data_IF_478307751884
#
_entry.id   IF_478307751884
#
_cell.length_a   1.000
_cell.length_b   1.000
_cell.length_c   1.000
_cell.angle_alpha   90.00
_cell.angle_beta   90.00
_cell.angle_gamma   90.00
#
_symmetry.space_group_name_H-M   'P 1'
#
loop_
_entity.id
_entity.type
_entity.pdbx_description
1 polymer ?
#
# COMPACT_ATOMS: atom_id res chain seq x y z
N UNK A 1 -15.54 18.57 -17.26
CA UNK A 1 -16.69 17.34 -18.47
C UNK A 1 -17.07 17.58 -19.58
N UNK A 2 -16.02 18.64 -20.24
CA UNK A 2 -15.77 19.27 -22.19
C UNK A 2 -15.32 18.16 -22.60
N UNK A 3 -14.35 17.95 -22.67
CA UNK A 3 -13.17 17.09 -22.44
C UNK A 3 -13.53 15.31 -22.60
N UNK A 4 -14.62 15.00 -21.97
CA UNK A 4 -15.08 13.64 -21.46
C UNK A 4 -16.49 13.40 -22.67
N UNK A 5 -16.91 14.46 -22.89
CA UNK A 5 -18.28 14.64 -23.65
C UNK A 5 -17.55 14.08 -25.07
N UNK A 6 -16.62 15.11 -25.82
CA UNK A 6 -16.47 15.28 -26.74
C UNK A 6 -14.85 14.01 -26.82
N UNK A 7 -14.34 13.73 -26.55
CA UNK A 7 -13.48 12.13 -26.83
C UNK A 7 -13.65 11.18 -27.10
N UNK A 8 -13.16 10.85 -28.22
CA UNK A 8 -12.74 9.77 -28.86
C UNK A 8 -12.40 8.14 -28.28
N UNK A 9 -11.90 8.23 -26.69
CA UNK A 9 -11.36 7.56 -26.18
C UNK A 9 -11.37 8.27 -24.57
N UNK A 10 -11.27 7.23 -23.74
CA UNK A 10 -11.71 7.83 -22.39
C UNK A 10 -11.03 6.50 -21.20
N UNK A 11 -9.31 7.00 -21.16
CA UNK A 11 -9.03 5.92 -19.88
C UNK A 11 -9.11 6.15 -18.85
N UNK A 12 -8.63 4.92 -18.04
CA UNK A 12 -8.10 5.63 -16.31
C UNK A 12 -7.25 4.23 -15.87
N UNK A 13 -6.71 4.40 -14.88
CA UNK A 13 -5.98 3.29 -14.43
C UNK A 13 -6.24 2.05 -13.60
N UNK A 14 -6.98 1.48 -13.98
CA UNK A 14 -7.96 0.58 -13.65
C UNK A 14 -9.08 -0.19 -14.23
N UNK A 15 -9.27 -1.47 -14.38
CA UNK A 15 -10.42 -2.05 -14.49
C UNK A 15 -11.52 -2.04 -13.67
N UNK A 16 -11.22 -2.13 -12.15
CA UNK A 16 -12.09 -1.88 -11.25
C UNK A 16 -12.53 -0.46 -11.43
N UNK A 17 -11.86 0.20 -10.89
CA UNK A 17 -11.87 2.16 -11.10
C UNK A 17 -12.76 2.50 -12.48
N UNK A 18 -12.71 1.58 -13.61
CA UNK A 18 -13.37 2.14 -14.60
C UNK A 18 -14.68 2.22 -14.17
N UNK A 19 -14.94 1.20 -13.71
CA UNK A 19 -16.44 0.34 -13.04
C UNK A 19 -16.71 1.26 -11.78
N UNK A 20 -16.13 1.78 -10.98
CA UNK A 20 -16.54 2.53 -9.25
C UNK A 20 -17.02 3.83 -9.96
N UNK A 21 -16.15 4.42 -10.88
CA UNK A 21 -16.65 6.06 -11.57
C UNK A 21 -18.13 5.85 -12.02
N UNK A 22 -18.29 4.83 -12.74
CA UNK A 22 -19.89 4.83 -13.03
C UNK A 22 -20.74 4.51 -11.64
N UNK A 23 -20.39 4.69 -10.66
CA UNK A 23 -21.31 4.80 -9.61
C UNK A 23 -21.41 6.47 -9.12
N UNK A 24 -22.54 6.32 -7.88
CA UNK A 24 -22.53 7.99 -7.80
C UNK A 24 -21.96 7.81 -6.71
N UNK A 25 -21.47 6.82 -5.70
CA UNK A 25 -20.51 7.45 -4.45
C UNK A 25 -19.06 8.11 -5.03
N UNK A 26 -18.34 7.32 -6.56
CA UNK A 26 -16.55 7.16 -6.47
C UNK A 26 -16.79 8.39 -8.43
N UNK A 27 -18.41 8.36 -8.80
CA UNK A 27 -17.99 9.15 -9.85
C UNK A 27 -18.11 10.76 -9.53
N UNK A 28 -17.89 11.40 -8.48
CA UNK A 28 -17.71 12.26 -8.03
C UNK A 28 -18.82 13.59 -8.68
N UNK A 29 -19.82 13.15 -9.28
CA UNK A 29 -21.63 13.68 -10.02
C UNK A 29 -21.07 13.86 -11.42
N UNK A 30 -20.09 12.88 -11.97
CA UNK A 30 -19.60 12.28 -13.58
C UNK A 30 -19.75 11.14 -13.51
N UNK A 31 -20.74 10.13 -12.88
CA UNK A 31 -20.97 8.91 -13.13
C UNK A 31 -22.35 8.69 -13.99
N UNK A 32 -23.33 9.83 -14.32
CA UNK A 32 -24.14 9.68 -15.01
C UNK A 32 -23.23 9.68 -16.81
N UNK A 33 -22.39 10.49 -16.79
CA UNK A 33 -21.39 10.75 -18.12
C UNK A 33 -20.28 9.84 -17.97
N UNK A 34 -19.83 9.07 -17.41
CA UNK A 34 -19.06 7.71 -17.25
C UNK A 34 -19.54 6.86 -17.49
N UNK A 35 -21.76 6.69 -17.32
CA UNK A 35 -22.64 5.66 -17.62
C UNK A 35 -22.42 5.75 -19.19
N UNK A 36 -23.01 6.81 -19.49
CA UNK A 36 -23.16 6.84 -20.66
C UNK A 36 -22.07 6.78 -21.84
N UNK A 37 -20.72 6.99 -21.83
CA UNK A 37 -19.53 6.74 -22.16
C UNK A 37 -18.70 5.38 -22.07
N UNK A 38 -19.55 4.16 -21.46
CA UNK A 38 -19.46 3.40 -21.16
C UNK A 38 -18.79 2.65 -21.95
N UNK A 39 -18.71 2.75 -23.32
CA UNK A 39 -18.44 1.99 -24.69
C UNK A 39 -17.01 2.80 -24.75
N UNK A 40 -16.43 4.16 -24.98
CA UNK A 40 -15.53 4.64 -24.76
C UNK A 40 -14.51 4.73 -23.71
N UNK A 41 -14.83 3.91 -22.67
CA UNK A 41 -14.16 4.21 -21.07
C UNK A 41 -13.01 2.66 -21.20
N UNK A 42 -11.79 2.76 -20.52
CA UNK A 42 -11.24 1.45 -20.86
C UNK A 42 -10.52 1.90 -19.06
N UNK A 43 -10.42 0.52 -18.40
CA UNK A 43 -8.94 0.37 -17.68
C UNK A 43 -7.74 0.05 -17.83
N UNK A 44 -6.70 0.79 -17.55
CA UNK A 44 -5.39 0.86 -17.88
C UNK A 44 -4.39 0.18 -17.19
N UNK A 45 -3.85 -0.51 -16.00
CA UNK A 45 -3.27 -0.74 -15.69
C UNK A 45 -2.16 -0.44 -15.37
N UNK A 46 -1.54 0.55 -14.75
CA UNK A 46 -0.08 0.99 -14.95
C UNK A 46 1.28 -0.20 -14.04
N UNK A 47 2.28 0.13 -14.59
CA UNK A 47 3.44 -0.42 -14.13
C UNK A 47 4.15 0.01 -13.19
N UNK A 48 5.70 -0.37 -12.82
CA UNK A 48 6.04 0.73 -12.12
C UNK A 48 7.90 0.33 -13.00
N UNK A 49 8.60 1.40 -12.59
CA UNK A 49 9.86 1.20 -13.05
C UNK A 49 10.87 -0.33 -12.39
N UNK A 50 10.94 -1.15 -12.95
CA UNK A 50 11.56 -2.31 -12.58
C UNK A 50 13.48 -1.74 -12.63
N UNK A 51 13.86 -1.00 -13.03
CA UNK A 51 15.35 -0.81 -12.79
C UNK A 51 15.78 0.47 -11.69
N UNK A 52 14.23 1.82 -11.73
CA UNK A 52 14.57 2.40 -10.29
C UNK A 52 14.06 1.35 -8.99
N UNK A 53 13.24 0.64 -9.10
CA UNK A 53 12.48 -0.10 -8.33
C UNK A 53 12.94 -1.87 -7.83
N UNK A 54 14.37 -1.75 -7.60
CA UNK A 54 14.81 -3.12 -8.11
C UNK A 54 15.85 -3.19 -6.46
N UNK A 55 15.24 -4.55 -5.68
CA UNK A 55 16.09 -4.71 -4.65
C UNK A 55 17.61 -5.56 -4.55
N UNK A 56 17.32 -6.14 -5.88
CA UNK A 56 19.20 -6.61 -6.33
C UNK A 56 20.32 -5.08 -6.95
N UNK A 57 19.59 -3.89 -7.41
CA UNK A 57 20.80 -3.33 -7.44
C UNK A 57 20.35 -2.00 -6.73
N UNK A 58 19.15 -1.65 -5.98
CA UNK A 58 19.20 -0.62 -5.06
C UNK A 58 20.39 -0.18 -4.33
N UNK A 59 20.36 1.43 -4.18
CA UNK A 59 21.81 1.99 -3.65
C UNK A 59 21.03 2.56 -2.27
N UNK A 60 19.95 3.12 -2.38
CA UNK A 60 19.51 3.49 -1.05
C UNK A 60 18.82 2.46 -0.07
N UNK A 61 18.68 1.18 -0.16
CA UNK A 61 18.81 0.57 1.05
C UNK A 61 20.43 -0.73 1.06
N UNK A 62 20.40 -1.00 2.52
CA UNK A 62 21.74 -1.19 3.18
C UNK A 62 22.17 -2.72 2.69
N UNK A 63 21.22 -3.44 2.32
CA UNK A 63 22.00 -4.90 1.63
C UNK A 63 20.15 -5.17 0.54
N UNK A 64 21.22 -5.25 -0.35
CA UNK A 64 20.37 -5.99 -1.75
C UNK A 64 20.10 -7.27 -1.75
N UNK A 65 19.23 -7.22 -2.38
CA UNK A 65 18.71 -9.39 -2.41
C UNK A 65 17.57 -9.43 -3.32
N UNK A 66 17.44 -10.72 -3.80
CA UNK A 66 16.79 -11.03 -5.00
C UNK A 66 15.75 -12.28 -4.33
N UNK A 67 15.10 -12.88 -4.53
CA UNK A 67 13.97 -14.17 -5.08
C UNK A 67 14.85 -14.99 -4.00
N UNK A 68 15.65 -15.48 -3.99
CA UNK A 68 16.66 -16.42 -3.68
C UNK A 68 17.22 -16.10 -2.45
N UNK A 69 17.54 -15.07 -2.04
CA UNK A 69 18.06 -14.24 -0.67
C UNK A 69 17.55 -13.54 0.56
N UNK A 70 15.62 -13.38 0.03
CA UNK A 70 15.27 -11.98 0.58
C UNK A 70 14.94 -12.73 1.86
N UNK A 71 14.80 -13.77 1.84
CA UNK A 71 14.60 -14.31 3.59
C UNK A 71 15.42 -13.79 4.54
N UNK A 72 16.74 -14.08 4.00
CA UNK A 72 18.03 -13.43 5.15
C UNK A 72 18.64 -12.26 4.89
N UNK A 73 18.33 -11.73 3.94
CA UNK A 73 18.85 -10.31 3.27
C UNK A 73 18.17 -9.09 4.24
N UNK A 74 16.58 -9.67 4.00
CA UNK A 74 15.52 -8.42 4.40
C UNK A 74 16.08 -8.33 5.80
N UNK A 75 15.90 -8.93 6.47
CA UNK A 75 16.40 -8.60 7.95
C UNK A 75 17.05 -7.92 8.44
N UNK A 76 18.54 -8.02 7.56
CA UNK A 76 19.51 -6.54 7.92
C UNK A 76 18.81 -4.91 7.79
N UNK A 77 17.98 -5.42 6.39
CA UNK A 77 17.02 -3.89 6.17
C UNK A 77 16.25 -3.42 7.38
N UNK A 78 15.87 -4.54 7.72
CA UNK A 78 15.07 -4.12 8.80
C UNK A 78 15.76 -3.73 9.95
N UNK A 79 16.82 -4.45 10.94
CA UNK A 79 17.79 -4.11 11.33
C UNK A 79 17.89 -2.46 11.52
N UNK A 80 18.56 -2.21 10.25
CA UNK A 80 19.60 -1.03 9.84
C UNK A 80 18.16 0.17 9.56
N UNK A 81 16.90 -0.15 9.59
CA UNK A 81 15.54 0.80 9.89
C UNK A 81 15.19 0.84 11.19
N UNK A 82 15.12 -0.02 11.96
CA UNK A 82 15.20 0.22 13.51
C UNK A 82 15.68 1.10 13.92
N UNK A 83 17.12 1.30 13.49
CA UNK A 83 18.56 1.35 14.35
C UNK A 83 18.29 3.20 13.68
N UNK A 84 18.36 3.51 12.34
CA UNK A 84 17.66 4.64 12.18
C UNK A 84 16.31 5.71 12.22
N UNK A 85 15.53 4.88 12.77
CA UNK A 85 14.33 5.77 13.33
C UNK A 85 14.60 5.24 14.91
N UNK A 86 15.61 5.19 15.91
CA UNK A 86 15.26 4.42 16.93
C UNK A 86 13.90 3.40 17.73
N UNK A 87 13.67 2.73 16.93
CA UNK A 87 13.06 1.59 17.42
C UNK A 87 14.01 0.69 17.64
N UNK A 88 12.88 -0.38 19.08
CA UNK A 88 13.46 -1.63 19.55
C UNK A 88 14.12 -1.88 18.40
N UNK A 89 15.38 -2.77 18.55
CA UNK A 89 16.39 -3.59 17.81
C UNK A 89 16.00 -4.99 17.54
N UNK A 90 14.87 -5.60 16.70
CA UNK A 90 14.60 -6.36 17.16
C UNK A 90 13.83 -7.05 15.83
N UNK A 91 15.17 -8.23 15.17
CA UNK A 91 14.49 -8.74 13.75
C UNK A 91 13.11 -9.37 13.63
N UNK A 92 12.59 -10.31 14.89
CA UNK A 92 11.39 -10.94 14.97
C UNK A 92 9.99 -9.92 15.03
N UNK A 93 10.21 -8.53 15.84
CA UNK A 93 9.05 -7.57 15.82
C UNK A 93 8.42 -7.84 14.15
N UNK A 94 6.85 -7.54 14.22
CA UNK A 94 6.60 -7.74 12.97
C UNK A 94 6.44 -6.34 12.31
N UNK A 95 7.22 -6.20 11.02
CA UNK A 95 6.97 -4.13 10.79
C UNK A 95 6.25 -4.01 9.42
N UNK A 96 5.05 -3.07 10.25
CA UNK A 96 4.37 -2.36 9.26
C UNK A 96 4.45 -1.00 8.63
N UNK A 97 4.85 -0.96 7.47
CA UNK A 97 4.97 0.52 6.94
C UNK A 97 3.76 0.90 6.38
N UNK A 98 4.01 2.14 6.64
CA UNK A 98 2.71 2.98 6.00
C UNK A 98 3.54 4.44 4.90
N UNK A 99 3.81 4.31 3.35
CA UNK A 99 3.92 5.53 2.23
C UNK A 99 3.21 5.83 1.93
N UNK A 100 2.27 7.22 2.12
CA UNK A 100 1.45 7.99 1.50
C UNK A 100 1.16 9.12 1.73
N UNK A 101 0.32 10.07 0.91
CA UNK A 101 -0.50 11.44 1.40
C UNK A 101 -1.09 10.76 2.74
N UNK A 102 -0.81 11.52 3.95
CA UNK A 102 -1.60 11.50 4.87
C UNK A 102 -3.36 12.33 4.99
N UNK A 103 -4.15 11.61 4.38
CA UNK A 103 -5.62 12.08 3.85
C UNK A 103 -6.33 11.30 3.83
N UNK A 104 -8.26 11.68 4.30
CA UNK A 104 -8.48 10.56 4.12
C UNK A 104 -9.18 9.43 3.26
N UNK A 105 -8.63 9.92 2.03
CA UNK A 105 -8.85 9.09 1.25
C UNK A 105 -7.74 7.67 1.30
N UNK A 106 -6.75 8.15 2.20
CA UNK A 106 -6.07 7.12 2.88
C UNK A 106 -6.67 6.36 3.49
N UNK A 107 -7.53 6.17 4.16
CA UNK A 107 -8.69 5.59 5.40
C UNK A 107 -7.96 5.55 6.74
N UNK A 108 -7.23 6.39 6.72
CA UNK A 108 -6.15 6.63 8.17
C UNK A 108 -7.22 6.81 9.48
N UNK A 109 -8.51 6.99 8.76
CA UNK A 109 -9.45 6.87 10.39
C UNK A 109 -9.75 5.73 10.71
N UNK A 110 -9.49 4.85 9.72
CA UNK A 110 -9.96 3.08 9.81
C UNK A 110 -8.74 2.88 10.55
N UNK A 111 -7.59 3.18 10.87
CA UNK A 111 -5.78 3.28 11.19
C UNK A 111 -6.02 3.47 12.68
N UNK A 112 -6.73 4.77 12.74
CA UNK A 112 -7.28 5.57 13.84
C UNK A 112 -7.78 4.97 15.25
N UNK A 113 -8.74 4.04 14.77
CA UNK A 113 -9.67 3.43 15.36
C UNK A 113 -8.84 2.13 16.47
N UNK A 114 -7.98 1.62 15.47
CA UNK A 114 -6.98 0.50 15.73
C UNK A 114 -5.79 0.75 16.18
N UNK A 115 -5.49 1.58 15.81
CA UNK A 115 -4.06 1.82 16.78
C UNK A 115 -3.35 1.13 18.27
N UNK A 116 -3.78 1.36 19.03
CA UNK A 116 -3.93 0.85 20.04
C UNK A 116 -3.88 -0.58 20.11
N UNK A 117 -4.29 -1.04 19.03
CA UNK A 117 -4.15 -2.81 18.68
C UNK A 117 -3.43 -2.78 18.15
N UNK A 118 -2.78 -2.29 16.97
CA UNK A 118 -1.89 -2.54 15.96
C UNK A 118 -0.64 -2.35 17.41
N UNK A 119 0.00 -1.67 17.73
CA UNK A 119 0.75 -1.03 18.74
C UNK A 119 1.23 -1.85 19.96
N UNK A 120 0.89 -3.63 19.75
CA UNK A 120 1.64 -4.47 20.25
C UNK A 120 3.20 -4.29 20.74
N UNK A 121 3.60 -5.13 21.64
CA UNK A 121 4.99 -5.33 22.17
C UNK A 121 5.61 -6.18 20.68
N UNK A 122 5.07 -6.70 19.88
CA UNK A 122 5.57 -7.30 18.44
C UNK A 122 5.33 -6.81 17.42
N UNK A 123 4.36 -5.46 17.37
CA UNK A 123 4.28 -4.88 16.22
C UNK A 123 5.54 -3.65 16.03
N UNK A 124 5.84 -3.33 14.96
CA UNK A 124 6.44 -2.22 14.92
C UNK A 124 5.56 -1.50 13.83
N UNK A 125 5.87 -0.14 13.90
CA UNK A 125 4.60 1.16 13.03
C UNK A 125 5.98 2.17 12.49
N UNK A 126 6.18 1.97 11.11
CA UNK A 126 6.79 2.95 10.27
C UNK A 126 5.56 3.43 9.39
N UNK A 127 5.49 5.17 9.44
CA UNK A 127 4.50 5.93 8.75
C UNK A 127 5.81 7.10 8.10
N UNK A 128 5.58 7.09 6.71
CA UNK A 128 6.05 7.98 6.33
C UNK A 128 5.32 8.59 5.27
N UNK A 129 5.15 10.17 5.13
CA UNK A 129 3.96 11.30 3.98
C UNK A 129 3.92 12.31 5.18
N UNK A 130 3.13 13.33 4.62
CA UNK A 130 2.86 14.54 4.95
C UNK A 130 1.45 14.40 4.32
N UNK A 131 0.57 15.74 4.97
CA UNK A 131 -1.12 15.72 4.67
C UNK A 131 -2.01 16.28 5.82
N UNK A 132 -2.77 16.02 6.03
CA UNK A 132 -4.04 16.22 7.00
C UNK A 132 -3.47 16.62 8.11
N UNK A 133 -3.02 18.07 9.51
CA UNK A 133 -2.60 18.21 10.07
C UNK A 133 -3.12 17.49 11.70
N UNK A 134 -4.53 16.87 11.07
CA UNK A 134 -4.68 16.05 12.11
C UNK A 134 -4.20 14.04 12.10
N UNK A 135 -3.74 14.14 10.78
CA UNK A 135 -3.32 13.20 11.08
C UNK A 135 -1.97 12.91 11.28
N UNK A 136 -1.31 13.77 10.93
CA UNK A 136 0.47 14.02 11.07
C UNK A 136 0.43 14.18 12.71
N UNK A 137 -0.76 15.15 13.80
CA UNK A 137 -0.36 14.83 14.70
C UNK A 137 -0.36 13.50 15.78
N UNK A 138 -1.77 13.10 14.64
CA UNK A 138 -2.40 11.57 15.36
C UNK A 138 -0.92 11.31 15.28
N UNK A 139 -0.25 10.17 14.32
CA UNK A 139 1.00 9.79 14.07
C UNK A 139 2.30 10.45 15.11
N UNK A 140 2.62 11.37 15.35
CA UNK A 140 3.31 12.06 16.42
C UNK A 140 2.74 11.45 17.36
N UNK A 141 1.41 11.43 18.07
CA UNK A 141 1.31 11.30 19.32
C UNK A 141 1.17 10.25 19.71
N UNK A 142 1.46 8.93 18.55
CA UNK A 142 1.20 7.45 18.88
C UNK A 142 2.99 7.28 19.00
N UNK A 143 3.39 7.99 17.72
CA UNK A 143 5.51 8.49 18.05
C UNK A 143 5.65 8.47 19.26
N UNK A 144 5.00 9.65 20.05
CA UNK A 144 5.42 10.06 21.20
C UNK A 144 5.05 8.72 22.44
N UNK A 145 3.89 7.97 22.33
CA UNK A 145 3.09 7.26 23.11
C UNK A 145 4.26 5.63 23.37
N UNK A 146 4.07 5.37 22.18
CA UNK A 146 5.15 3.98 21.71
C UNK A 146 6.68 4.42 21.02
N UNK A 147 7.23 4.98 21.88
CA UNK A 147 8.49 5.67 20.95
C UNK A 147 9.68 4.11 20.54
N UNK A 148 9.51 3.20 21.36
CA UNK A 148 10.37 2.08 20.63
C UNK A 148 9.73 0.84 19.62
N UNK A 149 8.33 1.35 19.09
CA UNK A 149 7.29 0.89 18.48
C UNK A 149 7.01 0.99 17.19
N UNK A 150 6.66 2.57 17.21
CA UNK A 150 6.19 4.04 16.23
C UNK A 150 7.14 4.73 15.62
N UNK A 151 7.18 4.71 14.62
CA UNK A 151 7.94 6.36 14.17
C UNK A 151 7.31 6.78 12.51
N UNK A 152 7.13 7.95 13.61
CA UNK A 152 6.19 8.93 12.22
C UNK A 152 7.29 10.26 11.58
N UNK A 153 7.45 9.85 10.19
CA UNK A 153 8.47 10.17 9.51
C UNK A 153 7.19 11.24 8.47
N UNK A 154 7.33 12.39 9.24
CA UNK A 154 6.42 13.67 8.74
C UNK A 154 6.88 13.99 7.74
N UNK A 155 7.63 13.75 6.41
CA UNK A 155 8.15 14.47 5.39
C UNK A 155 8.23 13.55 4.27
N UNK A 156 8.34 14.17 3.33
CA UNK A 156 8.27 13.46 1.95
C UNK A 156 9.79 12.95 1.75
N UNK A 157 10.23 11.88 1.12
CA UNK A 157 11.55 11.07 1.34
C UNK A 157 11.19 9.77 0.32
N UNK A 158 11.89 9.80 -1.00
CA UNK A 158 11.88 8.74 -1.93
C UNK A 158 13.14 7.41 -1.11
N UNK A 159 14.13 8.08 -0.51
CA UNK A 159 15.36 7.15 -0.16
C UNK A 159 14.69 6.71 1.42
N UNK A 160 14.19 7.28 2.00
CA UNK A 160 13.39 6.76 3.15
C UNK A 160 12.07 5.94 2.40
N UNK A 161 11.02 5.78 1.60
CA UNK A 161 10.15 5.11 1.38
C UNK A 161 10.69 3.75 0.64
N UNK A 162 12.31 3.61 -0.01
CA UNK A 162 12.88 2.08 -0.40
C UNK A 162 13.02 1.81 0.85
N UNK A 163 13.47 2.10 1.87
CA UNK A 163 13.96 1.74 2.64
C UNK A 163 12.83 1.02 3.59
N UNK A 164 11.86 1.83 3.57
CA UNK A 164 10.51 1.19 4.21
C UNK A 164 10.08 -0.10 3.43
N UNK A 165 9.94 -0.12 2.10
CA UNK A 165 9.19 -1.18 1.24
C UNK A 165 10.47 -2.71 1.32
N UNK A 166 11.93 -2.36 1.79
CA UNK A 166 13.00 -3.19 1.84
C UNK A 166 12.65 -3.82 3.64
N UNK A 167 12.41 -2.98 4.43
CA UNK A 167 12.90 -3.25 5.85
C UNK A 167 11.31 -3.98 6.32
N UNK A 168 10.27 -3.57 5.72
CA UNK A 168 8.74 -3.91 6.38
C UNK A 168 8.31 -5.57 6.10
N UNK A 169 7.38 -6.29 6.61
CA UNK A 169 7.11 -7.23 6.33
C UNK A 169 5.92 -6.94 6.22
N UNK A 170 4.89 -5.78 6.26
CA UNK A 170 3.76 -5.73 5.61
C UNK A 170 3.97 -4.35 5.11
N UNK A 171 2.74 -4.08 4.45
CA UNK A 171 2.76 -2.51 3.71
C UNK A 171 1.29 -1.94 3.91
N UNK A 172 0.74 -1.11 4.50
CA UNK A 172 -0.74 -1.08 5.35
C UNK A 172 -1.32 -0.23 3.95
N UNK A 173 -2.15 0.23 3.29
CA UNK A 173 -3.02 0.61 2.38
C UNK A 173 -4.51 0.89 2.71
N UNK A 174 -5.14 0.85 3.24
CA UNK A 174 -6.55 0.92 3.81
C UNK A 174 -7.87 1.94 2.70
N UNK A 175 -7.14 2.33 1.92
CA UNK A 175 -7.75 3.66 0.94
C UNK A 175 -8.93 3.51 0.77
N UNK A 176 -9.81 4.71 0.88
CA UNK A 176 -11.38 4.52 0.91
C UNK A 176 -11.54 3.86 -0.67
N UNK A 177 -10.44 4.68 -2.07
CA UNK A 177 -11.24 4.71 -2.84
C UNK A 177 -8.97 4.71 -3.29
N UNK A 178 -8.89 4.15 -4.13
CA UNK A 178 -7.81 4.24 -5.06
C UNK A 178 -7.78 3.68 -6.05
N UNK A 179 -7.40 4.48 -7.16
CA UNK A 179 -7.38 4.64 -8.57
C UNK A 179 -6.72 3.60 -9.56
N UNK A 180 -5.68 3.40 -8.71
CA UNK A 180 -4.00 2.44 -9.11
C UNK A 180 -3.98 2.16 -7.81
N UNK A 181 -3.22 2.85 -7.25
CA UNK A 181 -2.20 2.60 -6.40
C UNK A 181 -0.64 2.51 -7.21
N UNK A 182 0.57 2.66 -6.61
CA UNK A 182 1.52 2.43 -7.29
C UNK A 182 2.72 1.84 -5.96
N UNK A 183 2.42 2.32 -4.89
CA UNK A 183 3.34 1.57 -3.44
C UNK A 183 2.76 0.32 -3.06
N UNK A 184 1.90 -0.08 -3.34
CA UNK A 184 1.65 -2.06 -3.18
C UNK A 184 2.67 -2.80 -4.13
N UNK A 185 2.68 -2.03 -5.50
CA UNK A 185 3.43 -2.75 -6.25
C UNK A 185 5.26 -2.49 -5.79
N UNK A 186 5.51 -1.57 -5.65
CA UNK A 186 6.63 -1.14 -5.00
C UNK A 186 7.11 -1.90 -3.59
N UNK A 187 6.22 -2.16 -2.95
CA UNK A 187 5.88 -3.02 -1.61
C UNK A 187 6.37 -4.35 -1.79
N UNK A 188 5.56 -5.03 -3.20
CA UNK A 188 5.19 -6.21 -3.53
C UNK A 188 6.54 -6.62 -4.27
N UNK A 189 7.23 -5.92 -5.05
CA UNK A 189 8.60 -5.60 -5.51
C UNK A 189 9.63 -6.00 -5.25
N UNK A 190 9.73 -5.34 -3.37
CA UNK A 190 10.57 -5.70 -2.54
C UNK A 190 10.58 -6.95 -1.93
N UNK A 191 9.80 -7.37 -1.83
CA UNK A 191 8.97 -8.59 -1.14
C UNK A 191 7.76 -8.27 0.41
N UNK A 192 7.35 -6.72 0.29
CA UNK A 192 6.93 -6.84 1.29
C UNK A 192 5.31 -7.21 1.05
N UNK A 193 4.76 -7.14 2.42
CA UNK A 193 3.15 -7.68 1.43
C UNK A 193 1.78 -6.78 1.90
N UNK A 194 1.35 -6.76 0.89
CA UNK A 194 0.47 -5.39 1.48
C UNK A 194 -0.72 -6.01 1.87
N UNK A 195 -1.11 -5.25 2.57
CA UNK A 195 -2.45 -5.15 3.39
C UNK A 195 -3.38 -3.83 2.92
N UNK A 196 -4.55 -4.24 2.18
CA UNK A 196 -5.42 -3.50 1.35
C UNK A 196 -6.96 -3.68 1.34
N UNK A 197 -7.58 -2.46 0.99
CA UNK A 197 -8.95 -2.77 0.74
C UNK A 197 -9.02 -2.98 -0.68
N UNK A 198 -10.22 -3.38 -0.75
CA UNK A 198 -10.78 -4.36 -1.82
C UNK A 198 -11.28 -2.98 -2.90
N UNK A 199 -10.43 -2.60 -3.40
CA UNK A 199 -11.07 -1.08 -4.14
C UNK A 199 -10.20 -0.81 -5.37
N UNK A 200 -10.52 -0.61 -6.37
CA UNK A 200 -9.49 0.00 -7.68
C UNK A 200 -8.66 -0.55 -8.14
N UNK A 201 -7.67 0.06 -8.19
CA UNK A 201 -6.55 -0.45 -8.93
C UNK A 201 -5.70 -1.45 -8.24
N UNK A 202 -5.78 -1.73 -6.54
CA UNK A 202 -6.03 -2.64 -5.18
C UNK A 202 -6.20 -3.81 -5.36
N UNK A 203 -7.57 -3.90 -5.94
CA UNK A 203 -8.59 -5.24 -6.25
C UNK A 203 -7.96 -5.58 -7.54
N UNK A 204 -7.41 -5.02 -8.22
CA UNK A 204 -6.83 -5.15 -9.56
C UNK A 204 -5.32 -6.15 -9.29
N UNK A 205 -4.97 -5.55 -8.48
CA UNK A 205 -3.13 -5.49 -8.51
C UNK A 205 -2.76 -6.59 -7.52
N UNK A 206 -3.82 -6.71 -5.96
CA UNK A 206 -3.41 -7.77 -4.91
C UNK A 206 -4.65 -8.44 -4.61
N UNK A 207 -4.20 -9.70 -4.32
CA UNK A 207 -4.85 -11.07 -4.57
C UNK A 207 -5.37 -11.10 -2.99
N UNK A 208 -6.83 -11.78 -2.68
CA UNK A 208 -7.24 -12.23 -1.46
C UNK A 208 -6.50 -13.48 -1.44
N UNK A 209 -5.82 -13.22 0.23
CA UNK A 209 -5.49 -14.60 0.85
C UNK A 209 -6.90 -15.47 0.87
N UNK A 210 -6.43 -16.63 0.93
CA UNK A 210 -7.41 -18.11 0.56
C UNK A 210 -7.49 -18.96 1.97
N UNK A 211 -7.64 -18.67 3.14
CA UNK A 211 -7.12 -19.90 4.35
C UNK A 211 -7.90 -21.05 3.65
N UNK A 212 -8.50 -21.48 3.07
CA UNK A 212 -8.93 -22.68 2.61
C UNK A 212 -8.13 -23.45 1.61
N UNK A 213 -7.50 -23.20 0.49
CA UNK A 213 -6.89 -24.14 -0.21
C UNK A 213 -5.32 -23.54 -0.29
N UNK A 214 -4.81 -22.47 0.70
CA UNK A 214 -3.81 -21.90 1.17
C UNK A 214 -2.87 -21.29 0.35
N UNK A 215 -3.53 -20.99 -0.93
CA UNK A 215 -3.13 -20.61 -1.91
C UNK A 215 -2.21 -19.33 -1.73
N UNK A 216 -0.88 -18.56 -1.79
CA UNK A 216 -0.68 -17.41 -1.58
C UNK A 216 -0.61 -16.66 -2.74
N UNK A 217 -1.02 -15.46 -2.73
CA UNK A 217 -1.18 -14.45 -3.88
C UNK A 217 -0.36 -14.57 -4.46
N UNK A 218 -0.62 -14.49 -6.02
CA UNK A 218 0.17 -14.23 -6.92
C UNK A 218 -0.15 -12.63 -7.34
N UNK A 219 1.12 -11.81 -7.78
CA UNK A 219 0.63 -10.71 -8.36
C UNK A 219 0.44 -10.93 -9.93
N UNK A 220 -0.71 -10.48 -10.87
CA UNK A 220 -0.88 -10.74 -11.88
C UNK A 220 0.01 -9.94 -12.72
N UNK A 221 0.97 -10.21 -12.67
CA UNK A 221 2.25 -9.72 -13.42
C UNK A 221 2.39 -10.35 -15.03
N UNK A 222 2.20 -9.96 -16.30
CA UNK A 222 2.34 -10.93 -17.43
C UNK A 222 3.89 -11.39 -17.61
N UNK A 223 4.99 -10.85 -16.74
CA UNK A 223 6.24 -11.22 -16.91
C UNK A 223 6.34 -12.33 -15.66
N UNK A 224 6.97 -13.30 -16.22
CA UNK A 224 7.28 -14.55 -15.00
C UNK A 224 8.84 -14.41 -14.38
N UNK A 225 9.01 -13.54 -13.30
CA UNK A 225 10.02 -13.85 -12.83
C UNK A 225 9.55 -13.46 -11.11
N UNK A 226 9.02 -14.86 -10.72
CA UNK A 226 8.12 -14.49 -9.35
C UNK A 226 8.82 -14.52 -8.15
N UNK A 227 8.57 -13.32 -7.48
CA UNK A 227 8.67 -13.05 -6.07
C UNK A 227 7.31 -13.65 -5.39
N UNK A 228 7.01 -15.28 -5.09
CA UNK A 228 5.68 -15.47 -5.08
C UNK A 228 5.35 -14.75 -3.20
N UNK A 229 4.95 -13.93 -2.93
CA UNK A 229 4.17 -12.88 -1.85
C UNK A 229 3.08 -12.90 -1.71
N UNK A 230 3.06 -13.35 -0.37
CA UNK A 230 1.68 -13.63 0.41
C UNK A 230 1.10 -12.09 0.37
N UNK A 231 0.02 -11.87 0.45
CA UNK A 231 -0.74 -10.34 0.39
C UNK A 231 -2.10 -10.96 1.05
N UNK A 232 -2.82 -9.93 2.29
CA UNK A 232 -3.98 -10.06 3.18
C UNK A 232 -4.35 -8.77 2.68
N UNK A 233 -6.38 -9.29 1.85
CA UNK A 233 -7.04 -8.14 2.07
C UNK A 233 -7.88 -8.01 3.29
N UNK A 234 -8.11 -7.11 4.07
CA UNK A 234 -9.19 -6.70 5.23
C UNK A 234 -10.50 -6.41 4.05
N UNK A 235 -11.50 -7.33 4.00
CA UNK A 235 -12.71 -7.23 4.21
C UNK A 235 -13.52 -6.30 4.93
N UNK A 236 -14.03 -5.11 4.71
CA UNK A 236 -15.17 -4.89 5.68
C UNK A 236 -15.67 -5.67 5.75
N UNK A 237 -16.00 -5.93 7.13
CA UNK A 237 -17.28 -6.86 7.55
C UNK A 237 -18.40 -5.15 8.38
N UNK A 238 -19.03 -5.37 6.51
CA UNK A 238 -20.25 -4.70 6.59
C UNK A 238 -21.15 -5.81 7.11
N UNK A 239 -21.09 -6.38 8.57
CA UNK A 239 -21.97 -6.97 8.73
C UNK A 239 -23.19 -5.97 9.41
N UNK A 240 -24.63 -6.19 8.87
CA UNK A 240 -25.54 -5.85 9.48
C UNK A 240 -25.90 -6.77 10.94
N UNK A 241 -25.69 -6.09 11.59
CA UNK A 241 -26.25 -6.66 13.04
C UNK A 241 -28.10 -6.35 13.54
N UNK A 242 -28.71 -7.61 12.85
CA UNK A 242 -29.98 -7.06 12.66
C UNK A 242 -30.55 -7.38 14.31
#
# INVERSE_FOLDING_TARGET
>A
KGGLVYADAITTVSNTYAEEIKTPFYGEGLDGLMRARSNSLRGILNGIDYDEFNPETDKRIVQNYNAKTFRKEKSKNKKALQAELGLAQDEKKFMIGIVSRLTDQKGLDLVQCVMDEICTEDVQLVVLGTGDERYENMFRHYDWKYNDRVSANIYYSEDMSHKVYAACDAFLMPSLFEPCGLSQLMALRYGTVPIVRETGGLKDTVWPYNEYDGTTMHMKCSTASAMQNTSIIIRSASGTRS
#
